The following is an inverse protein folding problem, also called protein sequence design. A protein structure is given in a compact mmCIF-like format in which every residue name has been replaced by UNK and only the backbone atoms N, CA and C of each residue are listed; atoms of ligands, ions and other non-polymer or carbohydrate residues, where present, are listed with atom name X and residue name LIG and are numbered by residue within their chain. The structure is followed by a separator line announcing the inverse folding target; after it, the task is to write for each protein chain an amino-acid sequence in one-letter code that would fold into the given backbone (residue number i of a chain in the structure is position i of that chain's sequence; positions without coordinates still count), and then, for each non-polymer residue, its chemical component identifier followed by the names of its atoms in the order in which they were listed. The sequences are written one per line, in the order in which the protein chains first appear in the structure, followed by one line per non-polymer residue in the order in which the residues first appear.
data_IF_820813898400
#
_entry.id   IF_820813898400
#
_cell.length_a   1.000
_cell.length_b   1.000
_cell.length_c   1.000
_cell.angle_alpha   90.00
_cell.angle_beta   90.00
_cell.angle_gamma   90.00
#
_symmetry.space_group_name_H-M   'P 1'
#
loop_
_entity.id
_entity.type
_entity.pdbx_description
1 polymer ?
#
# COMPACT_ATOMS: atom_id res chain seq x y z
N UNK A 1 30.92 8.81 -34.70
CA UNK A 1 31.23 10.19 -33.89
C UNK A 1 30.84 10.06 -32.54
N UNK A 2 32.10 10.36 -31.69
CA UNK A 2 30.88 10.61 -29.77
C UNK A 2 30.79 12.18 -29.71
N UNK A 3 30.83 13.28 -31.00
CA UNK A 3 30.30 14.53 -30.42
C UNK A 3 29.70 14.94 -31.48
N UNK A 4 28.11 15.48 -31.57
CA UNK A 4 27.47 16.31 -32.33
C UNK A 4 28.32 17.13 -33.18
N UNK A 5 28.23 17.25 -34.27
CA UNK A 5 29.09 17.76 -35.26
C UNK A 5 27.37 18.69 -36.20
N UNK A 6 27.87 19.42 -37.34
CA UNK A 6 26.84 19.96 -37.30
C UNK A 6 26.89 19.59 -39.34
N UNK A 7 28.13 19.53 -39.50
CA UNK A 7 28.75 19.35 -41.04
C UNK A 7 29.31 18.31 -41.23
N UNK A 8 28.45 17.10 -41.91
CA UNK A 8 29.50 15.86 -42.28
C UNK A 8 30.58 15.93 -42.85
N UNK A 9 32.30 15.52 -41.75
CA UNK A 9 33.21 15.89 -42.46
C UNK A 9 33.41 14.63 -43.80
N UNK A 10 32.50 14.12 -44.10
CA UNK A 10 32.67 13.42 -45.53
C UNK A 10 32.15 13.84 -46.58
N UNK A 11 30.36 14.12 -46.43
CA UNK A 11 29.57 14.39 -48.02
C UNK A 11 29.61 16.05 -47.74
N UNK A 12 30.47 16.86 -46.54
CA UNK A 12 29.93 18.20 -46.21
C UNK A 12 28.72 19.23 -46.48
N UNK A 13 27.60 18.06 -46.29
CA UNK A 13 25.72 18.13 -45.85
C UNK A 13 25.86 19.06 -44.89
N UNK A 14 24.87 19.92 -44.28
CA UNK A 14 24.39 19.97 -42.94
C UNK A 14 23.16 19.13 -42.66
N UNK A 15 22.98 18.70 -41.02
CA UNK A 15 21.91 18.01 -40.60
C UNK A 15 21.67 16.59 -41.35
N UNK A 16 23.04 15.79 -41.89
CA UNK A 16 22.61 14.70 -42.39
C UNK A 16 23.44 13.57 -41.39
N UNK A 17 22.99 13.56 -40.00
CA UNK A 17 23.82 13.08 -38.65
C UNK A 17 22.54 12.36 -38.93
N UNK A 18 22.24 11.20 -38.38
CA UNK A 18 20.84 10.91 -38.12
C UNK A 18 21.55 9.73 -36.52
N UNK A 19 20.39 9.86 -35.50
CA UNK A 19 21.22 9.34 -34.15
C UNK A 19 20.70 7.87 -34.49
N UNK A 20 21.92 6.87 -34.56
CA UNK A 20 21.44 5.34 -34.19
C UNK A 20 21.76 5.37 -33.15
N UNK A 21 20.84 4.73 -32.38
CA UNK A 21 20.88 3.60 -31.07
C UNK A 21 22.02 2.71 -30.81
N UNK A 22 23.02 3.28 -30.41
CA UNK A 22 24.27 1.85 -30.68
C UNK A 22 23.95 1.14 -29.57
N UNK A 23 23.44 -0.59 -30.05
CA UNK A 23 22.89 -1.50 -29.84
C UNK A 23 24.67 -2.00 -28.89
N UNK A 24 24.47 -1.60 -27.49
CA UNK A 24 25.33 -1.92 -26.34
C UNK A 24 26.33 -3.22 -27.37
N UNK A 25 27.45 -3.13 -27.63
CA UNK A 25 28.39 -4.28 -27.92
C UNK A 25 29.15 -4.71 -26.33
N UNK A 26 28.44 -5.71 -25.65
CA UNK A 26 28.63 -6.76 -25.23
C UNK A 26 30.03 -6.85 -25.34
N UNK A 27 31.04 -6.92 -24.62
CA UNK A 27 32.24 -7.66 -24.37
C UNK A 27 31.90 -8.61 -23.41
N UNK A 28 32.55 -10.06 -24.57
CA UNK A 28 32.24 -11.36 -23.84
C UNK A 28 33.74 -11.25 -23.02
N UNK A 29 33.17 -11.01 -21.65
CA UNK A 29 34.51 -11.41 -20.91
C UNK A 29 34.30 -12.72 -20.08
N UNK A 30 34.34 -14.14 -19.99
CA UNK A 30 34.24 -14.91 -19.77
C UNK A 30 34.54 -15.45 -18.40
N UNK A 31 33.97 -15.17 -17.29
CA UNK A 31 34.23 -15.69 -16.16
C UNK A 31 32.80 -16.15 -15.40
N UNK A 32 32.18 -17.56 -15.06
CA UNK A 32 31.57 -18.35 -14.33
C UNK A 32 30.55 -17.77 -13.97
N UNK A 33 29.50 -19.35 -14.52
CA UNK A 33 28.18 -19.34 -14.24
C UNK A 33 27.74 -18.76 -13.83
N UNK A 34 26.74 -17.81 -13.84
CA UNK A 34 25.19 -17.97 -13.21
C UNK A 34 24.31 -17.48 -14.05
N UNK A 35 23.39 -18.63 -14.66
CA UNK A 35 22.00 -18.75 -15.51
C UNK A 35 21.62 -17.44 -14.88
N UNK A 36 21.75 -16.32 -15.61
CA UNK A 36 20.34 -15.02 -15.36
C UNK A 36 19.23 -16.18 -16.21
N UNK A 37 18.30 -16.69 -15.49
CA UNK A 37 16.77 -16.72 -15.88
C UNK A 37 16.37 -15.40 -16.79
N UNK A 38 16.50 -15.32 -18.23
CA UNK A 38 16.29 -14.28 -18.82
C UNK A 38 14.31 -14.61 -18.51
N UNK A 39 14.47 -13.74 -18.31
CA UNK A 39 12.27 -12.97 -18.66
C UNK A 39 12.22 -13.09 -20.06
N UNK A 40 11.20 -14.67 -20.37
CA UNK A 40 10.96 -14.94 -21.79
C UNK A 40 9.97 -13.86 -21.61
N UNK A 41 9.59 -13.66 -23.26
CA UNK A 41 8.75 -12.73 -23.76
C UNK A 41 7.63 -12.93 -23.20
N UNK A 42 6.76 -12.77 -23.04
CA UNK A 42 5.06 -12.77 -23.00
C UNK A 42 4.47 -13.23 -23.55
N UNK A 43 4.39 -14.60 -24.40
CA UNK A 43 3.13 -14.81 -25.74
C UNK A 43 2.17 -14.27 -25.20
N UNK A 44 1.32 -13.66 -26.70
CA UNK A 44 0.22 -12.98 -26.06
C UNK A 44 -1.11 -14.32 -25.81
N UNK A 45 -1.71 -14.42 -24.79
CA UNK A 45 -2.76 -15.39 -24.72
C UNK A 45 -4.07 -14.74 -24.95
N UNK A 46 -5.12 -15.57 -25.45
CA UNK A 46 -6.35 -15.24 -25.61
C UNK A 46 -6.97 -14.88 -24.38
N UNK A 47 -7.81 -13.88 -24.01
CA UNK A 47 -8.49 -13.91 -22.98
C UNK A 47 -9.01 -15.07 -22.73
N UNK A 48 -10.10 -16.18 -23.01
CA UNK A 48 -10.51 -17.11 -23.34
C UNK A 48 -9.70 -18.28 -22.33
N UNK A 49 -8.01 -18.33 -22.69
CA UNK A 49 -7.53 -19.29 -22.53
C UNK A 49 -6.88 -18.64 -20.66
N UNK A 50 -7.49 -17.71 -20.24
CA UNK A 50 -6.98 -17.14 -18.94
C UNK A 50 -8.20 -17.69 -18.31
N UNK A 51 -7.93 -18.48 -16.85
CA UNK A 51 -8.77 -18.86 -16.03
C UNK A 51 -8.42 -18.06 -14.84
N UNK A 52 -9.50 -17.40 -14.36
CA UNK A 52 -9.86 -16.29 -13.70
C UNK A 52 -10.79 -17.38 -12.35
N UNK A 53 -10.11 -18.14 -11.83
CA UNK A 53 -10.34 -19.01 -10.40
C UNK A 53 -10.80 -17.75 -9.23
N UNK A 54 -11.82 -17.91 -8.59
CA UNK A 54 -12.16 -16.70 -7.83
C UNK A 54 -11.27 -17.16 -6.25
N UNK A 55 -11.03 -18.74 -6.69
CA UNK A 55 -9.80 -18.95 -5.27
C UNK A 55 -8.73 -18.16 -5.05
N UNK A 56 -8.06 -17.30 -6.09
CA UNK A 56 -7.08 -16.36 -6.10
C UNK A 56 -6.86 -15.75 -5.11
N UNK A 57 -8.15 -15.44 -4.57
CA UNK A 57 -7.79 -14.40 -3.20
C UNK A 57 -7.47 -15.44 -1.82
N UNK A 58 -6.82 -14.03 -1.23
CA UNK A 58 -6.20 -15.03 0.33
C UNK A 58 -7.16 -14.00 0.79
N UNK A 59 -7.33 -14.67 2.13
CA UNK A 59 -8.34 -13.76 3.47
C UNK A 59 -6.75 -13.26 3.78
N UNK A 60 -7.04 -11.99 4.52
CA UNK A 60 -5.91 -11.54 5.84
C UNK A 60 -6.34 -11.95 7.20
N UNK A 61 -7.43 -12.65 7.29
CA UNK A 61 -7.85 -12.97 8.73
C UNK A 61 -8.41 -11.70 9.39
N UNK A 62 -8.54 -10.46 8.86
CA UNK A 62 -9.20 -9.40 9.36
C UNK A 62 -10.61 -8.92 8.22
N UNK A 63 -11.81 -9.51 8.66
CA UNK A 63 -12.80 -8.87 8.47
C UNK A 63 -13.03 -7.55 7.19
N UNK A 64 -12.74 -6.55 7.94
CA UNK A 64 -12.73 -4.84 7.95
C UNK A 64 -11.51 -4.61 6.55
N UNK A 65 -10.48 -5.26 6.92
CA UNK A 65 -9.43 -5.11 5.78
C UNK A 65 -9.93 -6.09 4.43
N UNK A 66 -10.25 -6.82 4.44
CA UNK A 66 -10.98 -8.40 3.16
C UNK A 66 -12.10 -7.16 2.80
N UNK A 67 -13.15 -6.81 3.65
CA UNK A 67 -14.14 -5.91 2.73
C UNK A 67 -13.24 -4.51 2.17
N UNK A 68 -12.59 -4.02 2.72
CA UNK A 68 -12.04 -2.50 2.11
C UNK A 68 -10.94 -3.43 0.49
N UNK A 69 -10.90 -4.27 0.76
CA UNK A 69 -9.91 -5.33 -0.31
C UNK A 69 -10.95 -5.35 -1.50
N UNK A 70 -12.18 -5.89 -1.13
CA UNK A 70 -12.69 -6.74 -2.07
C UNK A 70 -13.11 -7.97 -1.82
N UNK A 71 -12.67 -8.10 -0.83
CA UNK A 71 -12.76 -9.66 -0.46
C UNK A 71 -11.63 -10.71 -0.39
N UNK A 72 -10.37 -9.69 -0.32
CA UNK A 72 -8.89 -10.42 0.30
C UNK A 72 -7.74 -10.01 -0.52
N UNK A 73 -6.60 -10.30 -0.79
CA UNK A 73 -5.42 -10.27 -1.01
C UNK A 73 -5.50 -11.12 -2.73
N UNK A 74 -5.30 -10.91 -3.26
CA UNK A 74 -5.55 -10.91 -4.78
C UNK A 74 -3.51 -11.29 -5.43
N UNK A 75 -3.24 -12.47 -5.69
CA UNK A 75 -1.99 -13.11 -5.94
C UNK A 75 -1.65 -12.18 -7.07
N UNK A 76 -0.24 -11.75 -6.79
CA UNK A 76 0.18 -10.75 -7.21
C UNK A 76 0.46 -9.38 -7.77
N UNK A 77 -0.38 -9.20 -6.80
CA UNK A 77 -0.99 -7.50 -6.09
C UNK A 77 0.02 -6.53 -5.28
N UNK A 78 -0.03 -5.24 -6.41
CA UNK A 78 0.91 -4.36 -5.05
C UNK A 78 -0.07 -3.32 -4.76
N UNK A 79 0.41 -3.20 -3.31
CA UNK A 79 -0.51 -2.61 -1.96
C UNK A 79 -0.01 -1.44 -1.37
N UNK A 80 -0.30 -0.62 -2.04
CA UNK A 80 0.06 0.67 -0.95
C UNK A 80 -0.70 1.12 0.31
N UNK A 81 -0.33 1.04 1.88
CA UNK A 81 -0.99 1.08 2.66
C UNK A 81 -0.43 2.81 3.17
N UNK A 82 -0.83 4.14 2.99
CA UNK A 82 -0.57 5.18 3.83
C UNK A 82 -1.18 5.75 4.65
N UNK A 83 -0.76 6.89 5.13
CA UNK A 83 -0.81 7.74 6.43
C UNK A 83 0.03 8.09 7.22
N UNK A 84 -0.48 8.86 8.54
CA UNK A 84 0.35 9.38 9.09
C UNK A 84 1.13 8.39 9.92
N UNK A 85 2.52 9.13 10.14
CA UNK A 85 2.81 8.44 11.11
C UNK A 85 2.38 8.11 12.64
N UNK A 86 2.57 6.93 13.04
CA UNK A 86 1.90 6.52 13.96
C UNK A 86 0.63 5.76 14.15
N UNK A 87 0.05 6.10 13.08
CA UNK A 87 -1.52 5.82 12.84
C UNK A 87 -1.51 4.44 12.98
N UNK A 88 -0.82 3.43 12.69
CA UNK A 88 -0.89 1.95 13.25
C UNK A 88 -0.89 1.04 11.73
N UNK A 89 -0.08 1.67 10.83
CA UNK A 89 -0.15 1.23 9.78
C UNK A 89 1.00 -0.41 9.82
N UNK A 90 2.07 -0.69 10.47
CA UNK A 90 2.86 -1.57 10.44
C UNK A 90 2.17 -2.35 11.57
N UNK A 91 1.85 -1.96 12.29
CA UNK A 91 0.64 -2.80 13.24
C UNK A 91 -0.20 -3.56 12.71
N UNK A 92 -1.27 -3.14 11.56
CA UNK A 92 -2.06 -3.93 11.17
C UNK A 92 -1.45 -4.72 10.04
N UNK A 93 -0.31 -4.58 9.54
CA UNK A 93 0.46 -5.34 8.88
C UNK A 93 0.88 -6.80 9.42
N UNK A 94 1.94 -6.22 10.70
CA UNK A 94 1.65 -7.29 11.59
C UNK A 94 1.04 -8.72 12.13
N UNK A 95 -0.15 -7.70 11.97
CA UNK A 95 -1.07 -8.73 12.32
C UNK A 95 -1.81 -9.46 11.24
N UNK A 96 -1.39 -8.95 10.21
CA UNK A 96 -2.23 -9.89 8.73
C UNK A 96 -0.72 -10.57 8.64
N UNK A 97 0.44 -10.29 8.50
CA UNK A 97 1.44 -11.34 8.42
C UNK A 97 1.62 -12.07 9.50
N UNK A 98 0.61 -12.44 10.29
CA UNK A 98 0.50 -13.02 11.61
C UNK A 98 -0.38 -14.18 11.31
N UNK A 99 -1.57 -13.45 10.95
CA UNK A 99 -3.10 -14.35 10.42
C UNK A 99 -2.28 -14.83 9.38
N UNK A 100 -2.04 -14.59 7.86
CA UNK A 100 -1.42 -15.36 7.07
C UNK A 100 -0.24 -16.29 7.11
N UNK A 101 0.47 -16.10 7.93
CA UNK A 101 1.61 -17.46 8.30
C UNK A 101 0.85 -18.38 9.28
N UNK A 102 0.12 -18.39 10.02
CA UNK A 102 -0.94 -18.83 10.90
C UNK A 102 -1.96 -20.03 9.70
N UNK A 103 -1.86 -19.24 8.21
CA UNK A 103 -2.97 -20.16 7.30
C UNK A 103 -2.04 -21.03 6.80
N UNK A 104 -0.96 -21.13 6.57
CA UNK A 104 0.15 -21.58 6.36
C UNK A 104 0.89 -20.65 5.28
N UNK A 105 0.37 -19.69 4.89
CA UNK A 105 1.02 -18.82 3.85
C UNK A 105 3.00 -18.49 4.22
N UNK A 106 3.52 -18.59 2.98
CA UNK A 106 5.31 -18.26 3.77
C UNK A 106 5.02 -16.86 3.68
N UNK A 107 5.88 -15.26 4.43
CA UNK A 107 5.69 -14.10 4.63
C UNK A 107 6.79 -13.76 4.93
N UNK A 108 6.86 -12.96 4.28
CA UNK A 108 8.62 -11.94 4.15
C UNK A 108 8.10 -10.48 4.54
N UNK A 109 9.05 -10.26 5.91
CA UNK A 109 8.37 -8.99 6.42
C UNK A 109 10.03 -7.99 6.16
N UNK A 110 9.98 -7.18 5.68
CA UNK A 110 11.23 -6.26 5.40
C UNK A 110 11.38 -4.95 6.08
N UNK A 111 11.96 -4.75 7.36
CA UNK A 111 11.94 -3.29 8.19
C UNK A 111 13.31 -2.63 7.33
N UNK A 112 12.82 -1.46 6.93
CA UNK A 112 13.92 -0.53 6.57
C UNK A 112 13.96 1.15 7.66
N UNK A 113 13.02 0.29 8.55
CA UNK A 113 13.20 1.46 9.49
C UNK A 113 13.48 1.07 11.09
N UNK A 114 12.98 -0.42 11.27
CA UNK A 114 13.01 -1.08 12.61
C UNK A 114 13.71 -2.32 12.47
N UNK A 115 14.55 -2.73 13.80
CA UNK A 115 15.84 -3.68 13.85
C UNK A 115 15.03 -4.83 14.08
N UNK A 116 15.56 -5.58 13.09
CA UNK A 116 14.54 -7.18 14.17
C UNK A 116 14.13 -7.25 15.36
N UNK A 117 14.73 -6.71 16.45
CA UNK A 117 14.67 -6.49 17.78
C UNK A 117 13.40 -5.90 17.68
N UNK A 118 13.17 -4.70 17.34
CA UNK A 118 11.86 -4.32 17.47
C UNK A 118 10.90 -4.73 17.37
N UNK A 119 10.77 -4.66 15.72
CA UNK A 119 10.02 -5.34 15.17
C UNK A 119 9.30 -7.09 15.78
N UNK A 120 10.39 -7.66 16.61
CA UNK A 120 10.13 -8.78 17.64
C UNK A 120 9.27 -8.42 18.87
N UNK A 121 9.79 -7.26 19.45
CA UNK A 121 9.33 -6.70 20.82
C UNK A 121 7.53 -6.53 20.35
N UNK A 122 7.47 -5.54 19.01
CA UNK A 122 5.92 -5.13 18.71
C UNK A 122 5.12 -6.11 18.77
N UNK A 123 5.70 -7.45 17.47
CA UNK A 123 4.97 -8.79 17.53
C UNK A 123 4.90 -9.88 18.78
N UNK A 124 5.60 -9.26 19.51
CA UNK A 124 5.26 -10.01 20.95
C UNK A 124 4.16 -9.68 21.68
N UNK A 125 3.70 -8.41 21.84
CA UNK A 125 2.64 -7.20 22.02
C UNK A 125 1.32 -7.70 21.46
N UNK A 126 1.56 -8.32 20.26
CA UNK A 126 0.58 -8.77 19.32
C UNK A 126 -0.24 -9.95 19.51
N UNK A 127 0.43 -10.86 20.44
CA UNK A 127 -0.28 -11.79 20.52
C UNK A 127 0.87 -13.40 20.54
N UNK A 128 2.02 -13.25 19.87
CA UNK A 128 3.10 -14.37 19.41
C UNK A 128 2.66 -14.30 17.95
N UNK A 129 3.60 -15.32 17.41
CA UNK A 129 3.53 -15.94 16.23
C UNK A 129 4.10 -16.87 16.11
N UNK A 130 3.36 -17.74 15.34
CA UNK A 130 3.67 -19.12 14.86
C UNK A 130 3.27 -19.04 13.38
N UNK A 131 4.09 -20.09 12.51
CA UNK A 131 3.70 -19.56 11.16
C UNK A 131 5.06 -19.72 10.48
N UNK A 132 5.29 -19.50 9.18
CA UNK A 132 6.18 -19.30 8.19
C UNK A 132 6.60 -17.26 8.03
N UNK A 133 6.71 -16.86 9.02
CA UNK A 133 7.35 -15.52 9.25
C UNK A 133 8.25 -15.39 9.31
N UNK A 134 8.82 -14.80 7.87
CA UNK A 134 10.47 -14.34 7.94
C UNK A 134 10.53 -12.48 8.34
N UNK A 135 11.32 -12.45 9.00
CA UNK A 135 12.09 -10.91 8.99
C UNK A 135 13.21 -10.57 8.71
N UNK A 136 13.42 -9.59 7.77
CA UNK A 136 14.78 -9.36 7.01
C UNK A 136 14.77 -7.60 7.64
N UNK A 137 15.69 -7.07 8.28
CA UNK A 137 16.22 -5.49 8.59
C UNK A 137 17.22 -5.51 7.50
N UNK A 138 17.00 -4.90 6.22
CA UNK A 138 17.21 -4.29 4.80
C UNK A 138 16.75 -3.15 4.15
N UNK A 139 17.52 -2.74 3.26
CA UNK A 139 16.78 -1.39 3.28
C UNK A 139 17.72 -1.50 1.01
N UNK A 140 18.71 -2.40 0.96
CA UNK A 140 19.06 -2.55 -0.54
C UNK A 140 17.95 -3.39 -1.07
N UNK A 141 17.75 -2.82 -2.09
CA UNK A 141 16.40 -4.05 -3.20
C UNK A 141 17.20 -4.70 -3.64
N UNK A 142 18.13 -4.48 -4.39
CA UNK A 142 19.01 -6.25 -4.55
C UNK A 142 18.94 -7.12 -3.52
N UNK A 143 19.66 -6.48 -2.67
CA UNK A 143 19.64 -7.59 -1.06
C UNK A 143 18.19 -8.55 -0.71
N UNK A 144 17.20 -7.35 -1.05
CA UNK A 144 15.86 -7.90 -0.77
C UNK A 144 15.15 -8.70 -1.75
N UNK A 145 15.76 -8.44 -3.02
CA UNK A 145 15.25 -9.34 -4.52
C UNK A 145 16.11 -10.78 -3.97
N UNK A 146 17.39 -10.63 -3.95
CA UNK A 146 17.94 -11.90 -3.74
C UNK A 146 17.60 -12.54 -2.40
N UNK A 147 16.86 -12.24 -1.44
CA UNK A 147 15.73 -13.00 -0.59
C UNK A 147 15.09 -13.19 -0.50
N UNK A 148 13.88 -12.48 -1.49
CA UNK A 148 12.86 -12.87 -2.18
C UNK A 148 12.81 -14.68 -3.00
N UNK A 149 14.03 -14.02 -4.07
CA UNK A 149 14.52 -15.36 -4.76
C UNK A 149 14.55 -16.36 -4.23
N UNK A 150 15.19 -16.27 -2.75
CA UNK A 150 15.81 -17.80 -2.59
C UNK A 150 14.76 -18.08 -1.57
N UNK A 151 13.67 -17.55 -0.50
CA UNK A 151 13.37 -17.78 0.02
C UNK A 151 11.38 -18.10 -0.96
N UNK A 152 11.31 -17.59 -1.92
CA UNK A 152 10.13 -17.88 -2.74
C UNK A 152 8.80 -17.63 -1.72
N UNK A 153 8.89 -16.09 -0.87
CA UNK A 153 7.63 -16.01 -0.17
C UNK A 153 6.31 -15.97 -0.92
N UNK A 154 5.42 -15.89 -0.45
CA UNK A 154 3.91 -15.63 -0.87
C UNK A 154 3.37 -14.13 -1.00
N UNK A 155 3.50 -13.89 0.07
CA UNK A 155 3.18 -12.34 0.62
C UNK A 155 4.89 -11.79 0.91
N UNK A 156 5.48 -10.40 1.02
CA UNK A 156 6.26 -9.27 1.17
C UNK A 156 5.51 -8.27 1.64
N UNK A 157 5.98 -7.54 2.88
CA UNK A 157 5.64 -6.50 3.31
C UNK A 157 6.94 -5.79 3.36
N UNK A 158 7.23 -4.19 2.83
CA UNK A 158 8.12 -3.37 3.16
C UNK A 158 7.86 -2.36 4.01
N UNK A 159 8.52 -2.03 4.96
CA UNK A 159 8.06 -1.32 6.12
C UNK A 159 9.41 -0.26 5.78
N UNK A 160 9.63 1.07 5.26
CA UNK A 160 8.69 1.45 4.61
C UNK A 160 9.69 1.36 3.19
N UNK A 161 8.64 2.11 1.90
CA UNK A 161 8.87 2.25 1.14
C UNK A 161 10.29 3.87 0.56
N UNK A 162 10.07 4.20 1.50
CA UNK A 162 11.03 5.50 1.89
C UNK A 162 11.95 4.94 1.94
N UNK A 163 12.15 4.35 2.54
CA UNK A 163 14.21 3.81 3.02
C UNK A 163 14.32 2.78 1.97
N UNK A 164 13.97 2.34 1.18
CA UNK A 164 14.13 1.91 0.55
C UNK A 164 15.62 2.27 -0.98
N UNK A 165 16.11 1.65 -1.29
CA UNK A 165 16.98 2.53 -2.23
C UNK A 165 17.66 1.46 -3.47
N UNK A 166 18.07 1.97 -4.50
CA UNK A 166 19.25 0.75 -5.45
C UNK A 166 20.46 1.81 -5.77
N UNK A 167 21.32 0.96 -5.21
CA UNK A 167 22.58 1.61 -5.96
C UNK A 167 23.37 1.99 -7.13
N UNK A 168 22.51 2.00 -7.89
CA UNK A 168 22.74 1.71 -9.71
C UNK A 168 21.87 3.51 -9.54
N UNK A 169 20.93 4.19 -8.74
CA UNK A 169 20.55 5.56 -8.86
C UNK A 169 21.14 6.23 -7.46
N UNK A 170 21.75 7.62 -8.49
CA UNK A 170 22.64 8.23 -7.63
C UNK A 170 21.69 9.44 -6.87
N UNK A 171 20.52 9.17 -6.78
CA UNK A 171 19.34 10.07 -6.07
C UNK A 171 19.63 9.49 -4.42
N UNK A 172 19.34 10.67 -3.73
CA UNK A 172 19.61 10.12 -1.92
C UNK A 172 17.74 9.11 -1.58
N UNK A 173 18.47 7.89 -1.04
CA UNK A 173 17.32 7.43 -0.26
C UNK A 173 16.02 8.30 -0.05
N UNK A 174 14.34 7.66 -0.13
CA UNK A 174 13.23 8.65 0.12
C UNK A 174 13.31 9.80 -0.55
N UNK A 175 14.06 10.15 -2.24
CA UNK A 175 14.04 11.17 -2.57
C UNK A 175 12.60 10.24 -3.80
N UNK A 176 12.32 10.73 -4.63
CA UNK A 176 10.78 10.83 -5.82
C UNK A 176 11.17 9.71 -6.71
N UNK A 177 12.69 10.23 -7.02
CA UNK A 177 13.56 8.99 -8.01
C UNK A 177 13.73 7.71 -7.26
N UNK A 178 14.08 7.09 -6.23
CA UNK A 178 14.38 6.38 -5.77
C UNK A 178 13.47 5.37 -5.51
N UNK A 179 12.34 6.44 -4.71
CA UNK A 179 10.91 5.79 -4.19
C UNK A 179 9.93 5.16 -5.61
N UNK A 180 10.72 5.83 -6.63
CA UNK A 180 9.37 5.46 -8.12
C UNK A 180 10.09 4.03 -8.56
N UNK A 181 11.50 3.81 -8.68
CA UNK A 181 12.27 3.07 -9.10
C UNK A 181 12.41 1.93 -8.46
N UNK A 182 11.94 2.06 -7.08
CA UNK A 182 12.10 0.71 -6.09
C UNK A 182 11.00 0.30 -5.94
N UNK A 183 10.05 1.11 -6.48
CA UNK A 183 8.36 0.61 -6.20
C UNK A 183 8.31 -0.11 -8.10
N UNK A 184 8.71 0.01 -9.19
CA UNK A 184 8.31 0.26 -10.11
C UNK A 184 9.16 -1.74 -10.02
N UNK A 185 10.37 -1.63 -9.49
CA UNK A 185 11.31 -3.12 -9.35
C UNK A 185 10.00 -4.25 -8.45
N UNK A 186 9.27 -3.72 -7.52
CA UNK A 186 9.02 -4.23 -6.86
C UNK A 186 7.51 -4.73 -7.10
N UNK A 187 7.22 -3.68 -8.47
CA UNK A 187 5.83 -4.05 -9.27
C UNK A 187 6.23 -5.44 -9.78
N UNK A 188 7.70 -5.25 -10.94
CA UNK A 188 7.50 -6.39 -11.79
C UNK A 188 7.96 -7.55 -11.11
N UNK A 189 8.43 -7.52 -9.43
CA UNK A 189 8.72 -9.13 -9.01
C UNK A 189 7.47 -9.56 -8.26
N UNK A 190 6.25 -8.37 -7.98
CA UNK A 190 4.67 -8.89 -7.56
C UNK A 190 4.17 -9.82 -8.94
N UNK A 191 4.11 -9.46 -10.09
CA UNK A 191 3.48 -9.42 -11.28
C UNK A 191 4.44 -10.90 -12.13
N UNK A 192 5.72 -10.77 -11.92
CA UNK A 192 6.80 -11.49 -12.86
C UNK A 192 6.58 -12.87 -11.79
N UNK A 193 6.24 -12.77 -10.39
CA UNK A 193 6.54 -14.16 -9.40
C UNK A 193 5.25 -14.35 -8.92
N UNK A 194 4.19 -14.02 -8.78
CA UNK A 194 3.24 -13.80 -8.72
C UNK A 194 2.82 -13.65 -7.22
N UNK A 195 3.89 -12.59 -6.40
CA UNK A 195 3.77 -12.20 -5.21
C UNK A 195 2.80 -11.58 -4.71
N UNK A 196 2.56 -11.35 -3.52
CA UNK A 196 1.53 -10.28 -3.20
C UNK A 196 2.49 -9.42 -2.32
N UNK A 197 2.49 -7.96 -2.71
CA UNK A 197 3.91 -7.24 -1.91
C UNK A 197 2.24 -5.92 -0.98
N UNK A 198 2.60 -6.00 0.03
CA UNK A 198 2.22 -4.42 0.66
C UNK A 198 3.54 -3.05 0.71
N UNK A 199 3.21 -2.33 0.44
CA UNK A 199 4.27 -1.00 0.68
C UNK A 199 3.48 -0.03 1.71
N UNK A 200 4.30 -0.01 2.66
CA UNK A 200 4.42 1.24 3.60
C UNK A 200 4.34 2.70 3.38
N UNK A 201 4.05 3.32 3.48
CA UNK A 201 4.11 4.90 3.25
C UNK A 201 3.54 5.85 4.10
N UNK A 202 4.49 6.64 4.15
CA UNK A 202 4.31 7.67 4.89
C UNK A 202 3.93 8.99 4.54
N UNK A 203 3.14 9.55 4.92
CA UNK A 203 2.50 11.06 4.62
C UNK A 203 3.07 11.66 4.85
N UNK A 204 3.93 12.77 4.30
CA UNK A 204 4.71 13.74 4.58
C UNK A 204 3.75 15.01 4.02
N UNK A 205 3.72 16.30 5.32
CA UNK A 205 2.95 17.52 5.36
C UNK A 205 4.05 18.47 4.74
N UNK A 206 5.30 17.99 4.38
CA UNK A 206 6.71 19.24 3.85
C UNK A 206 7.09 18.71 2.32
N UNK A 207 6.67 17.68 1.64
CA UNK A 207 6.73 17.80 0.38
C UNK A 207 8.01 17.55 0.11
N UNK A 208 9.39 17.50 0.90
CA UNK A 208 10.72 16.81 0.95
C UNK A 208 10.64 15.66 0.70
N UNK A 209 9.78 14.39 1.19
CA UNK A 209 9.96 12.92 1.16
C UNK A 209 8.97 12.64 0.21
N UNK A 210 9.07 11.99 -0.83
CA UNK A 210 8.19 11.22 -1.60
C UNK A 210 7.07 10.31 -0.75
N UNK A 211 6.22 11.06 -1.21
CA UNK A 211 4.38 10.44 -0.16
C UNK A 211 3.97 9.69 -1.12
N UNK A 212 3.44 8.75 -0.29
CA UNK A 212 1.63 7.88 -1.03
C UNK A 212 1.60 8.39 -2.39
N UNK A 213 1.10 9.79 -2.51
CA UNK A 213 0.73 10.02 -3.85
C UNK A 213 1.52 9.68 -5.16
N UNK A 214 2.69 9.71 -5.28
CA UNK A 214 3.71 9.48 -6.21
C UNK A 214 3.72 8.17 -6.58
N UNK A 215 3.11 7.17 -6.04
CA UNK A 215 3.27 5.97 -5.98
C UNK A 215 1.75 5.45 -6.81
N UNK A 216 0.14 6.05 -6.13
CA UNK A 216 -0.90 5.85 -6.84
C UNK A 216 -1.03 5.57 -7.74
N UNK A 217 -0.37 5.70 -8.65
CA UNK A 217 -0.56 5.24 -10.05
C UNK A 217 0.56 4.26 -10.53
N UNK A 218 0.77 3.95 -10.05
CA UNK A 218 2.32 2.79 -10.19
C UNK A 218 1.22 1.21 -9.24
N UNK A 219 0.67 1.08 -8.42
CA UNK A 219 -0.29 -0.12 -7.72
C UNK A 219 -1.20 0.06 -7.78
N UNK A 220 -1.77 -0.91 -7.58
CA UNK A 220 -3.23 -2.00 -7.65
C UNK A 220 -4.57 -1.52 -6.75
N UNK A 221 -3.91 -1.48 -5.43
CA UNK A 221 -4.60 -0.55 -4.43
C UNK A 221 -4.23 0.48 -3.77
N UNK A 222 -4.18 0.92 -3.21
CA UNK A 222 -4.16 2.21 -2.37
C UNK A 222 -5.07 2.40 -1.35
N UNK A 223 -4.76 2.37 0.07
CA UNK A 223 -5.59 2.38 1.07
C UNK A 223 -5.02 3.54 1.78
N UNK A 224 -5.97 4.03 2.65
CA UNK A 224 -5.48 5.54 3.52
C UNK A 224 -6.14 4.72 4.36
N UNK A 225 -4.92 5.03 5.71
CA UNK A 225 -5.13 4.95 7.23
C UNK A 225 -5.66 6.20 8.02
N UNK A 226 -6.53 6.66 8.22
CA UNK A 226 -7.04 7.73 8.37
C UNK A 226 -7.63 7.44 10.28
N UNK A 227 -7.18 8.71 11.34
CA UNK A 227 -7.74 9.26 12.06
C UNK A 227 -7.47 9.80 12.96
N UNK A 228 -8.01 10.57 14.37
CA UNK A 228 -6.69 11.16 15.13
C UNK A 228 -5.97 10.25 16.12
N UNK A 229 -4.95 10.60 16.37
CA UNK A 229 -3.90 9.92 17.35
C UNK A 229 -4.19 10.35 18.90
N UNK A 230 -5.52 11.62 19.22
CA UNK A 230 -6.33 10.89 20.27
C UNK A 230 -7.66 10.18 20.42
N UNK A 231 -7.77 9.97 19.16
CA UNK A 231 -9.07 9.20 18.80
C UNK A 231 -8.48 7.97 18.64
N UNK A 232 -9.79 6.74 19.50
CA UNK A 232 -9.70 5.25 19.94
C UNK A 232 -9.65 5.06 18.47
N UNK A 233 -10.43 5.36 17.59
CA UNK A 233 -10.73 4.80 16.15
C UNK A 233 -10.08 5.04 15.03
N UNK A 234 -9.73 3.66 14.31
CA UNK A 234 -9.15 4.16 12.95
C UNK A 234 -9.66 3.47 11.63
N UNK A 235 -9.66 4.25 10.88
CA UNK A 235 -10.61 4.20 9.28
C UNK A 235 -9.44 3.81 8.38
N UNK A 236 -9.92 2.65 7.66
CA UNK A 236 -9.28 2.36 6.18
C UNK A 236 -10.19 2.52 5.27
N UNK A 237 -9.52 3.29 4.21
CA UNK A 237 -10.34 3.28 3.21
C UNK A 237 -9.58 3.39 1.75
N UNK A 238 -10.51 2.54 0.91
CA UNK A 238 -9.40 2.61 -0.25
C UNK A 238 -9.82 3.79 -1.30
N UNK A 239 -8.82 4.65 -1.84
CA UNK A 239 -8.12 5.36 -2.68
C UNK A 239 -8.66 5.09 -3.85
N UNK A 240 -7.80 3.87 -4.43
CA UNK A 240 -7.80 2.88 -5.45
C UNK A 240 -7.96 1.17 -5.17
N UNK A 241 -8.86 0.67 -5.96
CA UNK A 241 -8.79 -0.51 -6.15
C UNK A 241 -8.81 -1.36 -7.27
N UNK A 242 -8.21 -1.71 -8.23
CA UNK A 242 -8.04 -2.53 -9.55
C UNK A 242 -9.15 -3.71 -9.53
N UNK A 243 -9.49 -3.93 -7.99
CA UNK A 243 -9.85 -5.41 -8.00
C UNK A 243 -11.48 -5.37 -7.28
N UNK A 244 -11.80 -4.43 -6.80
CA UNK A 244 -12.78 -3.98 -5.66
C UNK A 244 -13.60 -2.89 -5.97
N UNK A 245 -14.39 -2.46 -5.33
CA UNK A 245 -15.13 -1.10 -4.94
C UNK A 245 -14.26 -0.35 -4.28
N UNK A 246 -13.96 1.26 -4.16
CA UNK A 246 -13.16 2.41 -3.47
C UNK A 246 -14.48 2.66 -2.43
N UNK A 247 -15.32 2.49 -2.47
CA UNK A 247 -16.25 3.14 -1.64
C UNK A 247 -16.39 2.67 -0.19
N UNK A 248 -16.08 1.15 0.32
CA UNK A 248 -15.94 0.78 1.27
C UNK A 248 -14.91 0.83 2.23
N UNK A 249 -15.16 1.19 3.73
CA UNK A 249 -14.37 1.14 4.76
C UNK A 249 -14.66 0.52 5.73
N UNK A 250 -13.08 0.36 6.41
CA UNK A 250 -13.17 -0.57 7.53
C UNK A 250 -12.68 0.10 8.95
N UNK A 251 -13.26 -0.24 9.60
CA UNK A 251 -13.58 0.54 10.98
C UNK A 251 -12.63 -0.53 12.37
N UNK A 252 -11.53 0.08 12.85
CA UNK A 252 -10.57 -0.57 13.81
C UNK A 252 -10.15 0.45 14.78
N UNK A 253 -10.33 -0.49 16.20
CA UNK A 253 -10.26 0.13 17.69
C UNK A 253 -8.51 0.09 17.65
N UNK A 254 -7.78 0.96 18.20
CA UNK A 254 -6.23 0.65 18.53
C UNK A 254 -6.42 0.26 20.61
N UNK A 255 -5.96 -0.69 20.51
CA UNK A 255 -6.06 -1.50 21.61
C UNK A 255 -4.66 -1.53 22.19
N UNK A 256 -3.89 -2.14 23.19
CA UNK A 256 -3.01 -2.56 23.44
C UNK A 256 -2.58 -3.58 22.77
N UNK A 257 -3.10 -4.16 22.74
CA UNK A 257 -2.69 -5.77 21.64
C UNK A 257 -2.63 -5.61 19.73
N UNK A 258 -3.42 -4.57 19.73
CA UNK A 258 -3.09 -4.00 18.58
C UNK A 258 -4.13 -3.28 17.75
N UNK A 259 -4.64 -3.65 16.67
CA UNK A 259 -5.86 -3.11 16.00
C UNK A 259 -6.52 -4.26 16.28
N UNK A 260 -7.82 -3.83 16.67
CA UNK A 260 -9.37 -4.65 16.81
C UNK A 260 -10.56 -4.29 15.93
N UNK A 261 -11.35 -4.72 15.27
CA UNK A 261 -12.22 -4.90 14.38
C UNK A 261 -13.29 -3.96 14.56
N UNK A 262 -14.19 -3.43 14.28
CA UNK A 262 -14.80 -2.77 14.83
C UNK A 262 -16.06 -3.45 13.91
N UNK A 263 -17.11 -4.13 14.38
CA UNK A 263 -18.04 -4.74 13.19
C UNK A 263 -19.26 -3.79 13.40
N UNK A 264 -19.55 -3.59 14.11
CA UNK A 264 -20.47 -2.18 14.34
C UNK A 264 -20.25 -1.31 15.15
N UNK A 265 -19.63 -0.30 13.90
CA UNK A 265 -19.75 1.39 14.11
C UNK A 265 -20.71 2.10 14.47
N UNK A 266 -21.93 1.31 14.26
CA UNK A 266 -23.40 2.30 14.81
C UNK A 266 -23.83 1.69 16.28
N UNK A 267 -23.09 0.93 16.80
CA UNK A 267 -24.00 1.02 18.12
C UNK A 267 -22.92 1.61 18.79
N UNK A 268 -21.53 2.08 18.49
CA UNK A 268 -21.01 3.00 19.25
C UNK A 268 -21.32 4.18 18.68
N UNK A 269 -21.61 5.13 17.83
CA UNK A 269 -21.86 6.20 17.37
C UNK A 269 -23.46 6.65 18.32
N UNK A 270 -23.90 5.39 18.66
CA UNK A 270 -25.65 5.45 19.31
C UNK A 270 -24.99 5.09 21.30
N UNK A 271 -24.32 5.02 21.05
CA UNK A 271 -23.55 5.12 22.56
C UNK A 271 -23.99 6.28 23.54
N UNK A 272 -24.52 6.08 24.24
CA UNK A 272 -24.60 7.35 25.70
C UNK A 272 -26.23 8.71 24.90
N UNK A 273 -27.05 7.97 23.84
CA UNK A 273 -28.20 8.78 23.25
C UNK A 273 -29.30 8.95 24.09
N UNK A 274 -29.36 10.08 24.32
CA UNK A 274 -30.80 10.27 24.98
C UNK A 274 -31.65 9.93 24.12
N UNK A 275 -33.28 8.97 24.36
CA UNK A 275 -34.24 8.91 23.56
C UNK A 275 -35.07 9.49 23.72
N UNK A 276 -35.15 10.34 24.56
CA UNK A 276 -36.25 11.49 25.06
C UNK A 276 -35.74 12.89 24.83
N UNK A 277 -34.70 13.18 24.17
CA UNK A 277 -34.03 14.59 23.69
C UNK A 277 -35.04 15.29 22.70
N UNK A 278 -35.65 16.14 23.36
CA UNK A 278 -36.55 17.20 21.41
C UNK A 278 -34.96 17.70 20.53
N UNK A 279 -35.40 17.47 19.50
CA UNK A 279 -34.14 18.22 18.52
C UNK A 279 -33.24 16.78 18.03
N UNK A 280 -33.49 15.78 18.22
CA UNK A 280 -32.54 14.92 17.81
C UNK A 280 -33.45 13.64 17.42
N UNK A 281 -32.43 13.51 16.21
CA UNK A 281 -33.19 12.31 15.37
C UNK A 281 -31.59 10.89 14.50
N UNK A 282 -32.27 9.92 14.83
CA UNK A 282 -31.07 8.72 14.52
C UNK A 282 -31.13 8.57 12.73
N UNK A 283 -30.52 8.59 12.28
CA UNK A 283 -30.29 8.80 10.62
C UNK A 283 -29.55 7.50 10.08
N UNK A 284 -29.55 7.27 9.05
CA UNK A 284 -28.56 5.97 8.47
C UNK A 284 -28.06 6.40 7.16
N UNK A 285 -27.13 6.77 7.63
CA UNK A 285 -25.89 7.08 6.02
C UNK A 285 -25.32 5.58 5.83
N UNK A 286 -25.56 5.53 4.38
CA UNK A 286 -24.64 4.28 3.88
C UNK A 286 -23.17 5.05 3.20
N UNK A 287 -22.14 3.89 3.82
CA UNK A 287 -21.09 4.19 3.32
C UNK A 287 -20.22 2.79 2.79
N UNK A 288 -20.55 2.92 1.42
CA UNK A 288 -19.94 1.81 0.63
C UNK A 288 -21.94 1.12 0.87
N UNK A 289 -21.70 0.08 0.99
CA UNK A 289 -22.51 -1.31 1.05
C UNK A 289 -23.05 -1.32 2.49
N UNK A 290 -21.98 -0.53 3.62
CA UNK A 290 -22.40 -0.55 5.20
C UNK A 290 -23.56 0.67 5.69
N UNK A 291 -24.74 0.47 6.31
CA UNK A 291 -25.55 1.11 6.92
C UNK A 291 -24.67 1.82 8.31
N UNK A 292 -25.00 3.03 8.53
CA UNK A 292 -24.26 3.41 9.29
C UNK A 292 -25.29 4.17 10.06
N UNK A 293 -25.23 3.56 11.37
CA UNK A 293 -26.73 4.92 12.21
C UNK A 293 -25.92 6.00 12.58
N UNK A 294 -26.26 6.76 12.68
CA UNK A 294 -25.85 7.97 13.62
C UNK A 294 -27.13 9.11 14.56
N UNK A 295 -26.53 9.56 15.22
CA UNK A 295 -27.46 11.09 15.82
C UNK A 295 -27.13 11.86 15.37
N UNK A 296 -28.23 12.76 14.55
CA UNK A 296 -28.37 13.60 14.00
C UNK A 296 -29.20 14.56 15.06
N UNK A 297 -28.46 16.19 15.65
CA UNK A 297 -28.68 16.94 16.18
C UNK A 297 -28.86 18.17 15.66
N UNK A 298 -30.36 19.20 16.17
CA UNK A 298 -30.69 20.12 15.81
C UNK A 298 -31.23 21.21 16.69
N UNK A 299 -30.38 22.24 16.89
CA UNK A 299 -30.67 23.03 17.90
C UNK A 299 -31.75 23.94 17.33
N UNK A 300 -32.75 25.13 17.39
CA UNK A 300 -33.07 25.90 16.91
C UNK A 300 -34.05 27.06 18.29
N UNK A 301 -33.09 27.97 17.92
CA UNK A 301 -33.67 29.58 18.67
C UNK A 301 -33.55 30.61 18.11
N UNK A 302 -34.53 31.46 18.81
CA UNK A 302 -35.11 33.04 18.02
C UNK A 302 -33.73 33.70 18.01
N UNK A 303 -33.62 34.57 16.65
CA UNK A 303 -32.82 35.75 16.33
C UNK A 303 -33.20 37.03 16.45
N UNK A 304 -33.07 37.67 16.95
CA UNK A 304 -33.17 39.34 16.73
C UNK A 304 -32.69 39.56 15.45
N UNK A 305 -31.54 38.66 14.65
CA UNK A 305 -31.16 39.26 13.00
C UNK A 305 -32.66 38.98 12.33
N UNK A 306 -32.65 40.10 11.66
CA UNK A 306 -33.73 39.73 10.61
C UNK A 306 -33.70 38.75 9.41
N UNK A 307 -32.83 38.02 9.00
CA UNK A 307 -32.75 37.15 8.62
C UNK A 307 -32.26 35.68 8.95
N UNK A 308 -33.12 34.36 8.90
CA UNK A 308 -32.50 33.55 9.45
C UNK A 308 -31.33 32.70 9.38
N UNK A 309 -30.07 32.18 10.33
CA UNK A 309 -28.62 31.95 10.14
C UNK A 309 -29.10 30.43 10.31
N UNK A 310 -28.65 29.33 9.32
CA UNK A 310 -28.11 28.08 9.06
C UNK A 310 -26.84 27.88 9.32
N UNK A 311 -26.42 27.15 10.07
CA UNK A 311 -24.98 26.64 10.07
C UNK A 311 -25.22 24.87 10.47
N UNK A 312 -24.19 24.26 9.82
CA UNK A 312 -24.13 22.70 9.74
C UNK A 312 -22.80 22.47 10.04
N UNK A 313 -22.61 21.19 11.19
CA UNK A 313 -21.66 20.64 11.53
C UNK A 313 -21.29 18.98 10.87
N UNK A 314 -20.41 18.67 10.84
CA UNK A 314 -20.58 17.32 10.07
C UNK A 314 -21.73 16.56 9.20
N UNK A 315 -22.16 17.45 8.65
CA UNK A 315 -23.73 17.14 7.77
C UNK A 315 -23.31 18.81 6.58
N UNK A 316 -24.14 17.89 5.45
CA UNK A 316 -23.57 19.23 4.50
C UNK A 316 -25.56 19.49 4.09
#
# INVERSE_FOLDING_TARGET
SSKWMGQCPGCRQWNTFVEEPTAGSFATTKSGGAKKQGLEASKPLRLEEISTDEEDRSRTGLHELDRVLGGGLVTGSLILVGGDPGIGKSTLLLQVCRNLAVSGKKVLYVSGEESARQVKMRADRLGGFSGELLLLSETNLEKIDNTITKEMPQVVVIDSIQTMYREDISSAPGSVGQVRECTNTLMQIAKGRNITIFLVGHVTKEGVVAGPRVLEHMVDTVLYFEGDRSAMYRILRAVKNRFGATNEMGVFEMVQSGLKEVANPSAYLLEGRSLDSSGTVTACLMEGTRPIMLEVQALVCRTSFGLPRRTSAGID
#
